data_IF_325490020237
#
_entry.id   IF_325490020237
#
_cell.length_a   1.000
_cell.length_b   1.000
_cell.length_c   1.000
_cell.angle_alpha   90.00
_cell.angle_beta   90.00
_cell.angle_gamma   90.00
#
_symmetry.space_group_name_H-M   'P 1'
#
loop_
_entity.id
_entity.type
_entity.pdbx_description
1 polymer ?
#
# COMPACT_ATOMS: atom_id res chain seq x y z
N UNK A 1 13.70 -4.72 4.66
CA UNK A 1 12.60 -4.43 3.96
C UNK A 1 12.43 -2.89 3.93
N UNK A 2 12.34 -2.60 2.62
CA UNK A 2 12.43 -0.88 2.67
C UNK A 2 11.01 -0.08 3.29
N UNK A 3 11.09 0.96 3.38
CA UNK A 3 10.00 2.08 4.25
C UNK A 3 9.04 1.97 3.12
N UNK A 4 9.10 2.19 2.61
CA UNK A 4 8.24 2.07 1.38
C UNK A 4 6.94 0.72 0.93
N UNK A 5 7.88 -0.34 0.95
CA UNK A 5 7.29 -1.37 1.41
C UNK A 5 6.67 -1.74 2.95
N UNK A 6 6.64 -1.47 3.85
CA UNK A 6 6.44 -1.18 5.24
C UNK A 6 4.37 -0.60 5.04
N UNK A 7 5.38 1.03 4.35
CA UNK A 7 4.27 1.82 4.25
C UNK A 7 2.64 0.71 3.69
N UNK A 8 2.99 0.36 2.50
CA UNK A 8 2.44 0.03 1.38
C UNK A 8 1.61 -1.70 2.25
N UNK A 9 2.37 -2.16 3.45
CA UNK A 9 1.72 -3.63 4.01
C UNK A 9 1.12 -2.90 4.71
N UNK A 10 1.20 -1.60 5.31
CA UNK A 10 -0.03 -0.85 6.41
C UNK A 10 -1.17 -0.63 5.22
N UNK A 11 -0.87 0.25 4.41
CA UNK A 11 -1.95 0.56 3.53
C UNK A 11 -2.80 -0.54 3.65
N UNK A 12 -2.52 -1.97 3.37
CA UNK A 12 -3.26 -3.12 3.14
C UNK A 12 -4.71 -3.36 4.11
N UNK A 13 -3.78 -3.37 5.39
CA UNK A 13 -4.72 -3.46 6.41
C UNK A 13 -5.36 -2.24 7.01
N UNK A 14 -4.79 -1.01 6.79
CA UNK A 14 -5.97 0.01 6.51
C UNK A 14 -6.85 -0.01 5.54
N UNK A 15 -7.12 -0.87 4.76
CA UNK A 15 -8.20 -0.46 3.65
C UNK A 15 -8.71 -2.23 3.85
N UNK A 16 -8.40 -3.07 4.58
CA UNK A 16 -8.95 -4.01 5.44
C UNK A 16 -9.99 -3.63 6.10
N UNK A 17 -9.28 -2.95 7.31
CA UNK A 17 -9.94 -2.27 8.27
C UNK A 17 -11.16 -1.30 8.06
N UNK A 18 -10.95 -0.32 6.64
CA UNK A 18 -11.87 0.52 6.32
C UNK A 18 -12.79 -0.74 5.62
N UNK A 19 -12.83 -1.70 5.06
CA UNK A 19 -13.79 -2.38 4.34
C UNK A 19 -13.77 -2.02 3.12
N UNK A 20 -12.90 -1.34 2.31
CA UNK A 20 -12.71 -0.87 0.84
C UNK A 20 -11.97 -2.31 0.34
N UNK A 21 -11.48 -3.75 0.80
CA UNK A 21 -11.11 -4.74 0.70
C UNK A 21 -11.58 -5.74 1.63
N UNK A 22 -11.76 -7.09 1.26
CA UNK A 22 -12.09 -7.78 2.00
C UNK A 22 -10.64 -8.69 2.84
N UNK A 23 -9.69 -8.75 1.87
CA UNK A 23 -8.64 -10.08 1.82
C UNK A 23 -7.28 -8.97 1.35
N UNK A 24 -6.27 -9.67 1.76
CA UNK A 24 -4.93 -9.12 0.79
C UNK A 24 -4.87 -9.63 -0.28
N UNK A 25 -5.50 -11.01 -0.86
CA UNK A 25 -6.06 -11.31 -2.12
C UNK A 25 -6.00 -10.38 -3.33
N UNK A 26 -7.23 -9.26 -2.89
CA UNK A 26 -8.13 -8.83 -3.49
C UNK A 26 -7.17 -7.48 -3.65
N UNK A 27 -6.57 -7.17 -3.27
CA UNK A 27 -5.42 -5.97 -3.20
C UNK A 27 -4.46 -6.58 -4.13
N UNK A 28 -4.02 -7.57 -3.94
CA UNK A 28 -2.55 -8.29 -4.83
C UNK A 28 -3.53 -8.10 -6.39
N UNK A 29 -4.56 -9.17 -6.77
CA UNK A 29 -5.24 -9.13 -8.15
C UNK A 29 -5.47 -7.81 -8.60
N UNK A 30 -5.89 -6.63 -7.68
CA UNK A 30 -6.12 -5.44 -8.06
C UNK A 30 -4.40 -4.89 -8.70
N UNK A 31 -3.03 -5.11 -8.17
CA UNK A 31 -2.32 -4.12 -8.16
C UNK A 31 -1.41 -5.52 -9.48
N UNK A 32 -2.02 -6.83 -9.81
CA UNK A 32 -1.48 -7.85 -10.57
C UNK A 32 -0.36 -8.22 -10.12
N UNK A 33 0.03 -8.25 -8.79
CA UNK A 33 0.81 -9.35 -8.13
C UNK A 33 0.22 -10.69 -7.69
N UNK A 34 0.63 -11.53 -7.44
CA UNK A 34 0.54 -12.88 -6.31
C UNK A 34 0.99 -12.48 -4.70
N UNK A 35 -0.14 -13.65 -4.83
CA UNK A 35 -0.02 -13.00 -2.85
C UNK A 35 1.41 -14.10 -1.99
N UNK A 36 1.94 -14.47 -2.22
CA UNK A 36 2.94 -15.05 -2.01
C UNK A 36 4.16 -14.11 -2.36
N UNK A 37 4.13 -12.74 -3.53
CA UNK A 37 4.84 -11.75 -3.15
C UNK A 37 4.76 -10.97 -1.67
N UNK A 38 3.44 -10.83 -1.49
CA UNK A 38 3.50 -10.15 0.12
C UNK A 38 3.99 -11.19 0.61
N UNK A 39 4.64 -12.25 1.03
CA UNK A 39 5.33 -12.73 1.67
C UNK A 39 6.76 -13.04 1.57
N UNK A 40 7.41 -12.83 0.19
CA UNK A 40 8.51 -12.45 -0.02
C UNK A 40 9.18 -11.02 0.14
N UNK A 41 8.24 -10.03 0.19
CA UNK A 41 8.22 -8.51 0.49
C UNK A 41 8.48 -8.73 1.72
N UNK A 42 8.03 -9.22 2.58
CA UNK A 42 7.74 -8.91 4.48
C UNK A 42 9.11 -9.59 4.44
N UNK A 43 9.81 -10.33 3.47
CA UNK A 43 11.10 -11.13 4.21
C UNK A 43 12.27 -10.40 3.42
N UNK A 44 11.84 -8.96 2.53
CA UNK A 44 12.81 -8.56 2.06
C UNK A 44 13.46 -9.11 0.92
N UNK A 45 13.19 -10.22 0.27
CA UNK A 45 13.41 -10.64 -0.99
C UNK A 45 12.93 -10.14 -2.13
N UNK A 46 11.76 -9.47 -2.12
CA UNK A 46 11.68 -8.68 -3.58
C UNK A 46 10.58 -7.58 -2.92
N UNK A 47 10.33 -6.36 -3.95
CA UNK A 47 9.86 -5.40 -3.50
C UNK A 47 8.45 -5.02 -4.42
N UNK A 48 7.99 -3.95 -3.62
CA UNK A 48 6.93 -3.09 -4.60
C UNK A 48 7.89 -2.68 -5.69
N UNK A 49 7.22 -2.50 -7.27
CA UNK A 49 8.12 -1.86 -8.16
C UNK A 49 7.29 -0.26 -8.24
N UNK A 50 7.68 0.67 -9.22
CA UNK A 50 7.04 1.65 -9.24
C UNK A 50 5.55 1.93 -9.55
N UNK A 51 5.48 0.96 -11.10
CA UNK A 51 4.42 0.57 -11.36
C UNK A 51 3.10 0.22 -10.72
N UNK A 52 3.80 -0.75 -9.38
CA UNK A 52 3.04 -1.02 -8.80
C UNK A 52 2.07 0.14 -7.36
N UNK A 53 3.19 1.07 -7.70
CA UNK A 53 3.12 1.79 -6.32
C UNK A 53 1.80 2.96 -7.63
N UNK A 54 2.14 3.04 -8.56
CA UNK A 54 1.27 3.88 -9.46
C UNK A 54 0.26 3.46 -9.46
N UNK A 55 -0.44 2.16 -9.76
CA UNK A 55 -1.30 1.63 -10.16
C UNK A 55 -2.05 1.43 -8.44
N UNK A 56 -1.84 1.62 -7.34
CA UNK A 56 -1.81 1.34 -5.63
C UNK A 56 -2.59 2.80 -5.94
N UNK A 57 -1.74 3.85 -6.16
CA UNK A 57 -2.31 5.67 -5.84
C UNK A 57 -3.35 5.56 -6.80
N UNK A 58 -3.53 5.26 -8.08
CA UNK A 58 -4.40 5.25 -9.04
C UNK A 58 -5.80 4.72 -8.14
N UNK A 59 -5.89 3.49 -8.00
CA UNK A 59 -7.13 2.63 -7.35
C UNK A 59 -7.25 2.92 -6.11
N UNK A 60 -6.47 3.45 -4.87
CA UNK A 60 -7.51 3.87 -3.96
C UNK A 60 -6.68 5.16 -3.08
N UNK A 61 -6.59 6.00 -4.61
CA UNK A 61 -6.46 7.48 -4.26
C UNK A 61 -5.23 7.90 -3.39
N UNK A 62 -4.06 6.89 -3.01
CA UNK A 62 -3.39 7.36 -2.02
C UNK A 62 -2.51 8.04 -2.23
N UNK A 63 -1.95 8.70 -1.75
CA UNK A 63 -1.12 9.85 -1.44
C UNK A 63 0.82 9.02 -2.00
N UNK A 64 1.09 9.49 -2.94
CA UNK A 64 2.71 8.40 -3.37
C UNK A 64 3.89 9.55 -2.65
N UNK A 65 3.01 10.90 -1.89
CA UNK A 65 4.39 11.06 -0.68
C UNK A 65 4.34 10.32 0.32
N UNK A 66 2.90 10.20 1.06
CA UNK A 66 3.15 9.51 2.46
C UNK A 66 3.34 7.91 1.83
N UNK A 67 3.71 7.25 0.62
CA UNK A 67 4.40 6.02 0.28
C UNK A 67 5.59 6.35 0.67
N UNK A 68 6.18 7.10 0.18
CA UNK A 68 7.76 7.73 0.44
C UNK A 68 8.27 8.02 1.79
N UNK A 69 7.33 8.49 2.49
CA UNK A 69 7.78 8.85 3.64
C UNK A 69 7.91 10.46 3.72
N UNK A 70 7.38 11.33 2.65
CA UNK A 70 7.57 12.78 2.53
C UNK A 70 6.22 13.93 3.47
N UNK A 71 5.13 12.93 3.69
CA UNK A 71 3.54 13.62 4.03
C UNK A 71 3.31 12.39 4.80
N UNK A 72 2.32 12.76 5.48
CA UNK A 72 1.65 12.09 6.59
C UNK A 72 0.15 11.51 6.31
N UNK A 73 -0.50 12.03 5.26
CA UNK A 73 -1.60 12.01 4.93
C UNK A 73 -1.71 10.57 3.81
N UNK A 74 -2.40 9.41 4.12
CA UNK A 74 -2.36 8.69 2.95
C UNK A 74 -3.37 8.99 2.45
N UNK A 75 -4.36 9.52 1.83
CA UNK A 75 -4.77 9.57 1.04
C UNK A 75 -4.81 11.32 0.79
N UNK A 76 -4.99 11.30 -1.11
CA UNK A 76 -5.46 12.67 -1.64
C UNK A 76 -6.52 13.72 -0.99
N UNK A 77 -7.20 13.15 0.20
CA UNK A 77 -8.98 13.72 0.13
C UNK A 77 -8.91 15.01 1.41
N UNK A 78 -9.35 15.98 1.29
CA UNK A 78 -8.73 16.72 2.84
C UNK A 78 -9.38 16.34 4.33
N UNK A 79 -9.92 15.09 4.22
CA UNK A 79 -10.03 14.92 5.83
C UNK A 79 -9.90 13.10 5.82
N UNK A 80 -8.08 13.40 5.37
CA UNK A 80 -7.13 12.27 5.59
C UNK A 80 -6.93 11.65 6.54
N UNK A 81 -6.74 10.18 7.07
CA UNK A 81 -6.05 9.81 8.14
C UNK A 81 -4.62 9.73 7.84
N UNK A 82 -4.25 10.56 9.03
CA UNK A 82 -2.55 10.19 9.46
C UNK A 82 -2.36 9.25 9.90
N UNK A 83 -1.51 8.31 9.39
CA UNK A 83 -0.53 6.74 9.62
C UNK A 83 1.02 7.50 10.53
N UNK A 84 1.19 6.79 11.49
CA UNK A 84 2.38 6.84 11.70
C UNK A 84 2.97 5.17 11.62
N UNK A 85 4.09 5.09 11.34
CA UNK A 85 4.73 3.87 10.30
C UNK A 85 5.98 3.26 11.62
#
# INVERSE_FOLDING_TARGET
>A
MYSTDKRILRLIDLLIFQRKISYVKEFCDEIGILTQSVSKIKKGSTHFTVNHIEKICSKYNVNANWIFGVEDEVFNDNNTIKLDI
#
